data_IF_463686640054
#
_entry.id   IF_463686640054
#
_cell.length_a   1.000
_cell.length_b   1.000
_cell.length_c   1.000
_cell.angle_alpha   90.00
_cell.angle_beta   90.00
_cell.angle_gamma   90.00
#
_symmetry.space_group_name_H-M   'P 1'
#
loop_
_entity.id
_entity.type
_entity.pdbx_description
1 polymer ?
#
# COMPACT_ATOMS: atom_id res chain seq x y z
N UNK A 1 4.24 10.88 -15.76
CA UNK A 1 3.52 12.37 -15.26
C UNK A 1 3.40 12.90 -16.11
N UNK A 2 3.34 12.62 -17.52
CA UNK A 2 2.73 13.51 -18.76
C UNK A 2 0.99 12.89 -18.83
N UNK A 3 1.01 12.41 -18.66
CA UNK A 3 -0.70 11.64 -18.66
C UNK A 3 -1.30 12.32 -17.27
N UNK A 4 -1.01 12.46 -16.12
CA UNK A 4 -1.36 13.40 -15.29
C UNK A 4 -1.89 14.71 -15.53
N UNK A 5 -0.92 15.42 -15.96
CA UNK A 5 -0.42 16.54 -16.03
C UNK A 5 -1.92 16.41 -17.47
N UNK A 6 -1.91 16.01 -18.19
CA UNK A 6 -2.50 16.06 -19.81
C UNK A 6 -4.05 16.44 -19.52
N UNK A 7 -4.43 15.16 -18.23
CA UNK A 7 -6.10 15.15 -18.13
C UNK A 7 -6.28 15.85 -17.02
N UNK A 8 -5.43 16.86 -15.92
CA UNK A 8 -5.75 17.88 -15.12
C UNK A 8 -5.62 19.64 -16.09
N UNK A 9 -5.52 19.57 -17.30
CA UNK A 9 -4.93 20.28 -18.39
C UNK A 9 -6.30 20.44 -18.41
N UNK A 10 -6.60 18.77 -19.44
CA UNK A 10 -8.41 18.79 -19.61
C UNK A 10 -9.76 19.20 -18.82
N UNK A 11 -9.46 18.64 -17.78
CA UNK A 11 -10.35 19.16 -16.67
C UNK A 11 -10.57 20.52 -16.74
N UNK A 12 -9.82 21.30 -16.51
CA UNK A 12 -9.06 22.76 -16.50
C UNK A 12 -9.69 24.00 -17.84
N UNK A 13 -9.90 22.89 -19.17
CA UNK A 13 -10.37 23.11 -20.09
C UNK A 13 -11.87 23.34 -20.06
N UNK A 14 -12.11 22.12 -19.85
CA UNK A 14 -13.73 22.01 -19.58
C UNK A 14 -14.16 22.47 -18.32
N UNK A 15 -13.95 23.04 -17.66
CA UNK A 15 -14.55 23.58 -16.72
C UNK A 15 -14.78 24.85 -17.21
N UNK A 16 -13.71 25.74 -17.56
CA UNK A 16 -13.90 26.97 -18.46
C UNK A 16 -14.89 27.06 -19.68
N UNK A 17 -15.34 25.68 -20.35
CA UNK A 17 -16.28 25.50 -21.05
C UNK A 17 -17.77 25.32 -20.35
N UNK A 18 -17.92 25.23 -19.01
CA UNK A 18 -18.97 25.37 -18.04
C UNK A 18 -19.41 23.87 -17.50
N UNK A 19 -18.55 22.78 -18.06
CA UNK A 19 -19.07 22.12 -17.26
C UNK A 19 -18.75 21.49 -16.25
N UNK A 20 -19.19 20.31 -15.62
CA UNK A 20 -19.02 19.96 -14.02
C UNK A 20 -17.33 19.77 -13.57
N UNK A 21 -17.34 19.58 -12.62
CA UNK A 21 -15.48 19.10 -12.89
C UNK A 21 -15.88 17.67 -12.08
N UNK A 22 -16.92 16.91 -11.90
CA UNK A 22 -17.12 15.41 -11.54
C UNK A 22 -17.18 15.10 -13.09
N UNK A 23 -17.44 15.49 -14.33
CA UNK A 23 -17.50 14.85 -15.83
C UNK A 23 -16.40 14.18 -16.33
N UNK A 24 -15.18 15.16 -16.31
CA UNK A 24 -14.38 15.18 -17.44
C UNK A 24 -13.04 14.16 -16.61
N UNK A 25 -13.28 14.01 -14.90
CA UNK A 25 -13.05 13.21 -14.16
C UNK A 25 -13.13 11.96 -14.22
N UNK A 26 -14.27 11.45 -14.43
CA UNK A 26 -14.96 10.50 -14.79
C UNK A 26 -14.95 9.76 -15.90
N UNK A 27 -14.54 10.48 -16.56
CA UNK A 27 -14.25 9.85 -18.16
C UNK A 27 -12.47 9.09 -18.14
N UNK A 28 -11.99 9.47 -17.46
CA UNK A 28 -10.45 8.75 -17.37
C UNK A 28 -10.47 8.07 -15.56
N UNK A 29 -10.10 6.67 -16.30
CA UNK A 29 -9.57 5.38 -15.45
C UNK A 29 -8.77 6.02 -13.90
N UNK A 30 -7.95 6.84 -14.10
CA UNK A 30 -6.95 6.93 -13.05
C UNK A 30 -7.70 7.48 -12.09
N UNK A 31 -8.96 8.17 -11.94
CA UNK A 31 -9.26 8.77 -10.50
C UNK A 31 -10.33 7.35 -10.28
N UNK A 32 -10.31 7.07 -8.58
CA UNK A 32 -11.21 5.93 -8.65
C UNK A 32 -13.05 6.40 -8.38
N UNK A 33 -13.79 5.72 -8.73
CA UNK A 33 -15.21 6.76 -8.71
C UNK A 33 -15.49 6.86 -6.86
N UNK A 34 -14.70 6.62 -6.22
CA UNK A 34 -14.99 7.12 -4.84
C UNK A 34 -14.97 9.18 -5.12
N UNK A 35 -13.59 9.24 -5.67
CA UNK A 35 -12.84 10.71 -5.88
C UNK A 35 -14.00 11.29 -6.39
N UNK A 36 -14.49 11.06 -7.84
CA UNK A 36 -15.63 11.58 -8.80
C UNK A 36 -16.81 11.88 -7.97
N UNK A 37 -17.17 11.00 -7.14
CA UNK A 37 -18.50 10.84 -6.62
C UNK A 37 -18.28 11.91 -5.31
N UNK A 38 -17.51 12.15 -4.10
CA UNK A 38 -16.72 13.11 -3.55
C UNK A 38 -16.71 14.47 -4.22
N UNK A 39 -16.29 14.65 -5.50
CA UNK A 39 -16.25 16.22 -6.04
C UNK A 39 -17.43 16.21 -6.85
N UNK A 40 -18.15 15.59 -7.13
CA UNK A 40 -19.68 15.54 -7.68
C UNK A 40 -20.52 16.39 -6.41
N UNK A 41 -20.46 15.73 -4.98
CA UNK A 41 -21.22 16.08 -4.28
C UNK A 41 -20.47 17.37 -3.44
N UNK A 42 -19.30 17.74 -3.52
CA UNK A 42 -18.97 19.43 -2.92
C UNK A 42 -19.21 20.01 -4.22
N UNK A 43 -19.16 19.70 -5.21
CA UNK A 43 -19.91 20.42 -6.47
C UNK A 43 -21.38 20.81 -6.29
N UNK A 44 -21.81 20.21 -6.12
CA UNK A 44 -23.44 20.21 -5.58
C UNK A 44 -23.80 20.80 -4.54
N UNK A 45 -22.96 21.21 -3.52
CA UNK A 45 -22.98 21.30 -1.98
C UNK A 45 -22.17 22.60 -2.04
N UNK A 46 -21.54 23.35 -2.52
CA UNK A 46 -20.54 24.21 -2.72
C UNK A 46 -19.30 24.20 -1.71
N UNK A 47 -19.37 22.54 -1.48
CA UNK A 47 -18.35 21.91 -0.25
C UNK A 47 -16.82 21.49 -0.62
N UNK A 48 -16.89 21.90 -2.14
CA UNK A 48 -15.58 21.33 -3.07
C UNK A 48 -14.31 21.15 -2.09
N UNK A 49 -14.28 21.81 -1.46
CA UNK A 49 -12.70 22.27 -0.65
C UNK A 49 -12.82 21.56 0.48
N UNK A 50 -13.80 21.50 1.34
CA UNK A 50 -14.25 20.18 2.32
C UNK A 50 -14.08 18.67 1.88
N UNK A 51 -15.04 18.52 0.63
CA UNK A 51 -14.11 16.89 0.00
C UNK A 51 -12.91 17.09 -1.01
N UNK A 52 -12.31 18.18 -1.12
CA UNK A 52 -11.13 17.69 -1.66
C UNK A 52 -10.19 17.32 -0.43
N UNK A 53 -10.35 18.08 0.79
CA UNK A 53 -9.22 17.93 1.78
C UNK A 53 -10.11 16.35 2.49
N UNK A 54 -10.51 15.57 2.54
CA UNK A 54 -11.45 15.14 2.65
C UNK A 54 -10.85 13.57 2.00
N UNK A 55 -10.58 13.65 0.65
CA UNK A 55 -9.47 12.85 -0.93
C UNK A 55 -8.55 12.57 0.17
N UNK A 56 -7.70 13.95 0.35
CA UNK A 56 -6.46 13.86 0.44
C UNK A 56 -6.32 13.18 1.81
N UNK A 57 -6.37 13.42 2.89
CA UNK A 57 -7.07 12.18 4.15
C UNK A 57 -6.99 11.11 4.06
N UNK A 58 -7.87 10.58 3.11
CA UNK A 58 -8.02 9.33 2.99
C UNK A 58 -7.02 8.91 1.86
N UNK A 59 -6.14 9.59 0.87
CA UNK A 59 -4.84 8.99 0.63
C UNK A 59 -4.03 8.65 1.38
N UNK A 60 -3.87 9.94 2.42
CA UNK A 60 -2.97 9.95 3.57
C UNK A 60 -3.07 8.37 4.26
N UNK A 61 -4.13 8.12 4.59
CA UNK A 61 -4.84 7.34 5.36
C UNK A 61 -4.45 5.84 4.91
N UNK A 62 -4.04 5.61 3.78
CA UNK A 62 -4.47 4.81 2.88
C UNK A 62 -2.87 4.20 2.74
N UNK A 63 -1.87 5.36 2.57
CA UNK A 63 -0.36 5.19 2.42
C UNK A 63 0.24 4.72 3.69
N UNK A 64 -0.21 5.18 4.61
CA UNK A 64 -0.56 4.64 6.29
C UNK A 64 -0.72 3.08 6.45
N UNK A 65 -1.48 3.15 6.37
CA UNK A 65 -2.20 1.62 6.17
C UNK A 65 -1.58 0.79 5.64
N UNK A 66 -0.64 0.78 4.45
CA UNK A 66 0.01 -0.01 3.82
C UNK A 66 1.28 0.03 4.01
N UNK A 67 1.92 1.01 4.42
CA UNK A 67 2.78 1.13 5.18
C UNK A 67 2.76 0.38 6.73
N UNK A 68 2.30 0.77 6.98
CA UNK A 68 1.72 -0.03 8.54
C UNK A 68 1.85 -1.62 8.42
N UNK A 69 0.72 -2.34 7.04
CA UNK A 69 0.77 -3.31 6.73
C UNK A 69 2.14 -4.26 6.42
N UNK A 70 2.75 -3.77 5.73
CA UNK A 70 3.96 -3.87 5.27
C UNK A 70 5.54 -3.77 6.72
N UNK A 71 5.25 -3.09 7.55
CA UNK A 71 6.03 -3.23 8.39
C UNK A 71 5.54 -4.37 9.20
N UNK A 72 4.28 -4.53 9.66
CA UNK A 72 3.45 -5.96 9.93
C UNK A 72 4.02 -7.16 9.79
N UNK A 73 4.24 -6.86 8.66
CA UNK A 73 4.58 -8.07 7.39
C UNK A 73 6.17 -8.46 8.00
N UNK A 74 6.83 -7.44 8.12
CA UNK A 74 8.44 -7.99 8.32
C UNK A 74 8.83 -8.26 9.52
N UNK A 75 8.21 -7.70 10.35
CA UNK A 75 8.44 -8.58 11.53
C UNK A 75 8.49 -10.16 12.00
N UNK A 76 7.49 -10.86 11.42
CA UNK A 76 7.31 -12.68 11.69
C UNK A 76 7.87 -13.53 10.35
N UNK A 77 8.13 -12.69 9.48
CA UNK A 77 9.47 -12.82 8.55
C UNK A 77 10.92 -13.04 9.27
N UNK A 78 11.19 -11.92 9.57
CA UNK A 78 12.67 -11.77 10.46
C UNK A 78 12.67 -13.07 11.47
N UNK A 79 11.90 -13.47 12.41
CA UNK A 79 11.27 -14.42 13.80
C UNK A 79 11.63 -15.63 12.56
N UNK A 80 11.15 -16.47 11.45
CA UNK A 80 10.90 -17.34 10.83
C UNK A 80 12.70 -17.47 10.30
N UNK A 81 13.20 -16.34 9.85
CA UNK A 81 14.46 -16.46 9.49
C UNK A 81 15.60 -16.47 10.01
N UNK A 82 15.19 -15.96 11.46
CA UNK A 82 16.15 -15.84 12.88
C UNK A 82 15.91 -17.30 13.22
N UNK A 83 14.83 -17.83 13.44
CA UNK A 83 14.85 -19.20 14.12
C UNK A 83 14.96 -20.17 13.55
N UNK A 84 14.64 -19.74 11.98
CA UNK A 84 15.38 -21.04 10.76
C UNK A 84 17.18 -21.09 11.07
N UNK A 85 17.65 -19.61 10.79
CA UNK A 85 18.94 -19.56 10.71
C UNK A 85 19.66 -20.18 12.15
N UNK A 86 19.29 -20.09 13.35
CA UNK A 86 19.80 -20.55 14.80
C UNK A 86 19.62 -21.72 15.04
N UNK A 87 17.67 -22.00 14.28
CA UNK A 87 17.94 -23.21 14.54
C UNK A 87 18.78 -24.39 14.07
N UNK A 88 19.25 -24.07 12.84
CA UNK A 88 19.94 -24.58 11.64
C UNK A 88 21.42 -24.57 12.30
N UNK A 89 21.95 -23.78 12.93
CA UNK A 89 23.40 -23.39 13.52
C UNK A 89 23.15 -24.96 14.64
N UNK A 90 21.91 -24.93 15.65
CA UNK A 90 22.03 -25.80 16.28
C UNK A 90 21.91 -27.35 16.16
N UNK A 91 21.39 -27.70 14.81
CA UNK A 91 21.43 -28.81 14.29
C UNK A 91 22.18 -29.28 14.11
N UNK A 92 23.37 -28.61 13.36
CA UNK A 92 24.78 -28.28 12.81
C UNK A 92 26.01 -29.11 13.91
N UNK A 93 25.60 -28.46 14.99
CA UNK A 93 26.60 -28.70 15.88
C UNK A 93 26.30 -29.75 16.86
N UNK A 94 24.59 -30.13 16.88
CA UNK A 94 24.30 -31.31 17.40
C UNK A 94 24.69 -32.66 17.01
N UNK A 95 24.20 -32.78 15.63
CA UNK A 95 24.49 -33.85 14.48
C UNK A 95 25.95 -34.65 14.69
N UNK A 96 27.17 -33.78 15.05
CA UNK A 96 28.38 -34.53 14.96
C UNK A 96 29.03 -35.30 16.13
N UNK A 97 28.10 -34.73 17.55
CA UNK A 97 27.81 -35.13 18.60
C UNK A 97 27.07 -36.79 18.69
N UNK A 98 25.73 -36.34 18.34
CA UNK A 98 25.42 -37.90 18.38
C UNK A 98 25.55 -38.61 17.59
N UNK A 99 26.22 -38.41 16.21
CA UNK A 99 27.54 -39.47 15.26
C UNK A 99 28.45 -39.81 16.42
N UNK A 100 29.28 -39.18 17.20
CA UNK A 100 30.59 -39.53 17.86
C UNK A 100 29.86 -40.44 18.85
N UNK A 101 28.47 -40.18 19.39
CA UNK A 101 28.02 -41.18 21.03
C UNK A 101 27.58 -42.32 20.16
N UNK A 102 26.93 -42.68 19.01
CA UNK A 102 26.35 -43.51 18.26
C UNK A 102 27.58 -44.86 18.15
N UNK A 103 28.52 -44.01 17.57
CA UNK A 103 30.13 -45.01 17.27
C UNK A 103 30.19 -45.27 18.73
N UNK A 104 30.63 -44.37 19.58
CA UNK A 104 31.24 -44.86 20.93
C UNK A 104 30.52 -46.06 21.77
N UNK A 105 29.16 -45.86 21.40
CA UNK A 105 28.71 -46.45 22.23
C UNK A 105 27.89 -48.10 21.70
N UNK A 106 28.24 -48.53 20.47
CA UNK A 106 27.67 -48.85 19.32
C UNK A 106 28.66 -50.43 19.42
N UNK A 107 29.85 -50.34 20.49
CA UNK A 107 30.77 -52.06 20.64
C UNK A 107 30.54 -52.16 21.92
#
# INVERSE_FOLDING_TARGET
NVILEEVIMEVRSSIAEGQTIAEPLSENDIFPGMVVQMISVGEATGALDTMLNKIADFYDAEVDAAVGALTAMLEPILMVFLGGAIGGVVIAMYLPIFKMASVVGGS
#
